data_IF_867040951123
#
_entry.id   IF_867040951123
#
_cell.length_a   1.000
_cell.length_b   1.000
_cell.length_c   1.000
_cell.angle_alpha   90.00
_cell.angle_beta   90.00
_cell.angle_gamma   90.00
#
_symmetry.space_group_name_H-M   'P 1'
#
loop_
_entity.id
_entity.type
_entity.pdbx_description
1 polymer ?
#
# COMPACT_ATOMS: atom_id res chain seq x y z
N UNK A 1 6.06 5.98 4.68
CA UNK A 1 6.44 6.88 6.20
C UNK A 1 6.13 6.74 7.62
N UNK A 2 7.07 6.35 8.44
CA UNK A 2 6.99 5.85 9.68
C UNK A 2 5.92 6.72 10.63
N UNK A 3 6.97 7.81 10.25
CA UNK A 3 6.03 9.36 11.05
C UNK A 3 4.37 8.96 11.69
N UNK A 4 3.79 8.90 10.67
CA UNK A 4 2.27 8.87 10.19
C UNK A 4 1.76 7.71 10.77
N UNK A 5 2.44 6.50 11.82
CA UNK A 5 2.01 5.64 12.43
C UNK A 5 1.44 6.46 13.79
N UNK A 6 1.93 7.37 14.17
CA UNK A 6 1.67 7.43 15.55
C UNK A 6 0.79 8.92 15.85
N UNK A 7 0.00 9.27 14.89
CA UNK A 7 -0.86 10.49 14.61
C UNK A 7 -1.57 10.11 13.76
N UNK A 8 -3.34 9.99 14.18
CA UNK A 8 -4.66 9.27 14.13
C UNK A 8 -4.79 10.13 12.97
N UNK A 9 -4.70 11.59 13.10
CA UNK A 9 -5.12 12.34 11.66
C UNK A 9 -3.98 12.58 10.40
N UNK A 10 -3.13 11.95 10.62
CA UNK A 10 -2.13 11.33 9.46
C UNK A 10 -2.43 10.17 8.78
N UNK A 11 -2.82 9.37 9.50
CA UNK A 11 -3.11 8.06 9.30
C UNK A 11 -4.36 8.13 8.42
N UNK A 12 -5.27 9.25 8.53
CA UNK A 12 -6.55 9.49 8.06
C UNK A 12 -6.52 9.75 6.79
N UNK A 13 -5.47 11.10 6.44
CA UNK A 13 -4.94 11.84 5.63
C UNK A 13 -4.11 10.55 4.79
N UNK A 14 -3.34 9.55 4.82
CA UNK A 14 -2.79 8.52 4.27
C UNK A 14 -4.17 7.74 3.80
N UNK A 15 -4.74 7.38 4.38
CA UNK A 15 -6.09 6.51 3.99
C UNK A 15 -7.24 7.22 2.82
N UNK A 16 -6.90 8.37 2.90
CA UNK A 16 -7.62 9.52 1.89
C UNK A 16 -7.31 9.52 0.63
N UNK A 17 -5.60 9.73 1.10
CA UNK A 17 -4.58 9.65 -0.49
C UNK A 17 -4.79 7.96 -0.88
N UNK A 18 -4.84 7.02 -0.32
CA UNK A 18 -5.29 5.41 -0.76
C UNK A 18 -6.33 5.68 -1.68
N UNK A 19 -7.43 6.00 -0.87
CA UNK A 19 -9.21 5.72 -1.81
C UNK A 19 -8.93 6.70 -2.63
N UNK A 20 -8.14 7.68 -3.07
CA UNK A 20 -8.43 8.83 -4.17
C UNK A 20 -7.58 7.99 -5.75
N UNK A 21 -6.05 7.37 -5.04
CA UNK A 21 -5.63 6.18 -5.76
C UNK A 21 -6.21 5.34 -6.66
N UNK A 22 -6.96 4.45 -5.66
CA UNK A 22 -7.82 3.17 -6.29
C UNK A 22 -8.97 3.62 -6.76
N UNK A 23 -9.97 5.26 -6.36
CA UNK A 23 -10.68 5.59 -7.95
C UNK A 23 -10.44 6.26 -9.03
N UNK A 24 -9.20 6.43 -9.28
CA UNK A 24 -8.48 6.75 -10.31
C UNK A 24 -8.91 5.70 -11.68
N UNK A 25 -8.60 4.82 -11.05
CA UNK A 25 -8.63 3.68 -11.91
C UNK A 25 -10.19 3.21 -11.87
N UNK A 26 -10.06 3.28 -13.44
CA UNK A 26 -11.58 3.15 -14.21
C UNK A 26 -11.97 1.60 -14.77
N UNK A 27 -10.71 0.55 -14.88
CA UNK A 27 -10.83 -0.63 -15.91
C UNK A 27 -10.46 -1.68 -14.94
N UNK A 28 -8.68 -1.33 -14.66
CA UNK A 28 -8.44 -2.21 -13.61
C UNK A 28 -7.05 -1.51 -13.12
N UNK A 29 -6.83 -1.88 -11.49
CA UNK A 29 -5.62 -1.45 -10.45
C UNK A 29 -5.37 -2.18 -10.17
N UNK A 30 -3.42 -2.13 -10.38
CA UNK A 30 -2.28 -2.69 -9.99
C UNK A 30 -1.79 -2.39 -8.86
N UNK A 31 -1.88 -2.97 -7.60
CA UNK A 31 -1.11 -2.69 -6.30
C UNK A 31 0.30 -3.55 -6.72
N UNK A 32 1.58 -2.87 -6.25
CA UNK A 32 2.58 -3.71 -6.45
C UNK A 32 3.45 -3.38 -5.10
N UNK A 33 3.83 -4.35 -4.02
CA UNK A 33 4.84 -3.77 -2.89
C UNK A 33 6.48 -4.53 -3.04
N UNK A 34 7.39 -3.87 -2.47
CA UNK A 34 8.45 -4.63 -2.39
C UNK A 34 9.03 -4.89 -1.07
N UNK A 35 9.41 -6.37 -1.18
CA UNK A 35 9.65 -6.87 0.07
C UNK A 35 10.85 -6.48 0.52
N UNK A 36 12.18 -5.96 -0.16
CA UNK A 36 13.10 -4.93 0.36
C UNK A 36 13.75 -3.74 -0.49
N UNK A 37 13.62 -2.70 0.04
CA UNK A 37 14.06 -1.40 -1.20
C UNK A 37 15.08 -0.99 -0.40
N UNK A 38 15.80 -0.52 -1.37
CA UNK A 38 16.85 1.09 -0.46
C UNK A 38 16.47 2.33 -0.45
N UNK A 39 16.58 2.62 0.90
CA UNK A 39 15.90 4.48 0.90
C UNK A 39 16.23 4.60 2.04
N UNK A 40 17.35 6.41 1.62
CA UNK A 40 18.07 6.92 2.25
C UNK A 40 19.48 5.97 2.60
N UNK A 41 20.06 5.54 1.30
CA UNK A 41 21.10 4.38 1.89
C UNK A 41 21.24 3.28 2.66
N UNK A 42 19.68 3.25 2.94
CA UNK A 42 19.64 1.76 3.88
C UNK A 42 18.74 0.91 3.50
N UNK A 43 18.96 -0.52 3.22
CA UNK A 43 18.15 -1.69 2.87
C UNK A 43 16.85 -1.56 4.08
N UNK A 44 15.56 -1.62 3.86
CA UNK A 44 14.31 -1.41 4.68
C UNK A 44 13.55 -2.52 3.80
N UNK A 45 13.76 -3.46 4.59
CA UNK A 45 12.16 -4.59 4.68
C UNK A 45 10.83 -4.06 5.51
N UNK A 46 9.83 -3.41 4.15
CA UNK A 46 8.46 -2.98 4.95
C UNK A 46 7.52 -3.75 4.76
N UNK A 47 6.44 -4.00 5.96
CA UNK A 47 5.41 -4.83 5.35
C UNK A 47 4.46 -4.02 4.36
N UNK A 48 3.72 -5.08 3.71
CA UNK A 48 2.48 -4.29 2.91
C UNK A 48 1.57 -3.36 3.56
N UNK A 49 1.47 -2.25 2.72
CA UNK A 49 0.50 -1.05 3.27
C UNK A 49 -0.56 -1.73 3.96
N UNK A 50 -0.87 -1.41 5.14
CA UNK A 50 -2.26 -2.28 5.57
C UNK A 50 -3.49 -2.04 5.15
N UNK A 51 -3.98 -0.69 4.06
CA UNK A 51 -5.00 -0.08 3.46
C UNK A 51 -4.83 -1.46 2.34
N UNK A 52 -4.01 -2.09 1.64
CA UNK A 52 -4.11 -3.70 1.47
C UNK A 52 -5.48 -4.53 2.01
N UNK A 53 -5.29 -4.90 3.24
CA UNK A 53 -5.84 -5.71 4.25
C UNK A 53 -7.42 -4.70 4.38
N UNK A 54 -7.68 -3.58 4.02
CA UNK A 54 -8.97 -3.39 3.59
C UNK A 54 -10.07 -3.65 2.86
N UNK A 55 -9.42 -3.84 1.84
CA UNK A 55 -9.79 -4.12 0.69
C UNK A 55 -10.52 -5.22 0.61
N UNK A 56 -11.35 -5.36 -0.43
CA UNK A 56 -12.74 -6.75 -0.55
C UNK A 56 -11.99 -7.83 -0.71
N UNK A 57 -11.65 -9.01 -0.23
CA UNK A 57 -10.98 -10.34 -0.58
C UNK A 57 -11.49 -10.81 -1.87
N UNK A 58 -12.98 -10.47 -2.19
CA UNK A 58 -12.96 -10.86 -3.65
C UNK A 58 -13.12 -10.47 -5.05
N UNK A 59 -12.55 -8.93 -4.94
CA UNK A 59 -11.95 -8.03 -5.76
C UNK A 59 -10.18 -8.42 -6.37
N UNK A 60 -9.75 -8.85 -4.92
CA UNK A 60 -8.05 -9.19 -5.26
C UNK A 60 -7.46 -10.57 -6.02
N UNK A 61 -6.57 -9.98 -6.41
CA UNK A 61 -5.51 -11.27 -7.36
C UNK A 61 -4.57 -11.11 -6.79
N UNK A 62 -4.01 -12.09 -6.40
CA UNK A 62 -2.53 -11.93 -6.09
C UNK A 62 -1.64 -13.23 -7.04
N UNK A 63 -0.86 -11.94 -7.80
CA UNK A 63 -0.24 -12.76 -9.03
C UNK A 63 1.23 -13.47 -8.34
N UNK A 64 0.93 -14.45 -7.79
CA UNK A 64 2.53 -15.11 -7.23
C UNK A 64 3.04 -15.62 -7.90
N UNK A 65 2.78 -15.10 -9.84
CA UNK A 65 4.02 -15.91 -10.53
C UNK A 65 5.45 -15.28 -10.72
N UNK A 66 5.66 -14.60 -9.65
CA UNK A 66 7.33 -14.11 -9.08
C UNK A 66 7.59 -15.18 -7.91
N UNK A 67 7.84 -15.77 -7.69
CA UNK A 67 8.16 -16.71 -7.03
C UNK A 67 9.75 -17.56 -7.61
#
# INVERSE_FOLDING_TARGET
HYRSFLNPQEMEEERRLCYVGITRAKDRLYITFARRRRLFGRLQANPPSRFLLTLPEHTLKFDDSYV
#
